data_IF_617201074064
#
_entry.id   IF_617201074064
#
_cell.length_a   1.000
_cell.length_b   1.000
_cell.length_c   1.000
_cell.angle_alpha   90.00
_cell.angle_beta   90.00
_cell.angle_gamma   90.00
#
_symmetry.space_group_name_H-M   'P 1'
#
loop_
_entity.id
_entity.type
_entity.pdbx_description
1 polymer ?
#
# COMPACT_ATOMS: atom_id res chain seq x y z
N UNK A 1 -14.89 38.26 18.67
CA UNK A 1 -14.69 37.98 17.70
C UNK A 1 -13.27 38.24 16.64
N UNK A 2 -12.74 36.83 16.97
CA UNK A 2 -11.01 36.92 16.60
C UNK A 2 -11.11 37.55 15.02
N UNK A 3 -10.81 38.04 14.55
CA UNK A 3 -9.99 38.50 13.24
C UNK A 3 -9.05 37.27 12.67
N UNK A 4 -9.57 36.33 11.89
CA UNK A 4 -8.84 35.60 10.99
C UNK A 4 -8.02 36.69 10.04
N UNK A 5 -6.58 36.52 10.62
CA UNK A 5 -5.61 37.20 9.46
C UNK A 5 -5.54 36.13 8.40
N UNK A 6 -5.97 36.27 7.55
CA UNK A 6 -5.58 35.62 5.93
C UNK A 6 -4.12 36.40 5.47
N UNK A 7 -3.52 35.47 6.61
CA UNK A 7 -2.21 35.04 6.03
C UNK A 7 -2.11 34.53 3.86
N UNK A 8 -2.00 35.20 3.26
CA UNK A 8 -1.92 33.75 2.33
C UNK A 8 -0.69 33.21 2.48
N UNK A 9 -1.00 31.66 2.74
CA UNK A 9 0.16 30.87 2.44
C UNK A 9 0.80 30.93 1.33
N UNK A 10 2.28 31.30 1.35
CA UNK A 10 3.31 30.93 0.94
C UNK A 10 4.04 29.88 0.75
N UNK A 11 3.44 28.99 -0.46
CA UNK A 11 4.00 27.54 -0.71
C UNK A 11 5.21 27.87 -1.07
N UNK A 12 6.10 28.74 -1.51
CA UNK A 12 7.47 28.49 -1.53
C UNK A 12 8.28 28.67 -0.17
N UNK A 13 7.82 28.95 0.71
CA UNK A 13 8.19 29.35 1.92
C UNK A 13 8.22 28.80 3.42
N UNK A 14 7.26 27.39 2.82
CA UNK A 14 6.75 27.05 4.01
C UNK A 14 7.95 26.69 5.09
N UNK A 15 7.57 26.83 6.45
CA UNK A 15 8.04 26.59 7.79
C UNK A 15 8.10 25.54 8.38
N UNK A 16 8.58 24.50 8.28
CA UNK A 16 8.90 23.15 8.68
C UNK A 16 8.85 22.86 10.25
N UNK A 17 8.86 23.87 11.46
CA UNK A 17 8.92 23.99 12.11
C UNK A 17 7.78 24.17 12.68
N UNK A 18 6.85 25.07 12.22
CA UNK A 18 5.27 25.57 12.63
C UNK A 18 4.60 24.07 12.47
N UNK A 19 3.35 24.54 13.55
CA UNK A 19 2.40 24.01 13.71
C UNK A 19 1.05 24.20 12.72
N UNK A 20 1.01 23.51 11.42
CA UNK A 20 -0.40 23.77 10.65
C UNK A 20 -1.96 22.84 11.23
N UNK A 21 -2.57 23.74 11.13
CA UNK A 21 -4.03 23.01 10.62
C UNK A 21 -4.46 22.45 9.54
N UNK A 22 -5.27 21.49 9.64
CA UNK A 22 -5.88 20.74 9.08
C UNK A 22 -5.96 21.22 7.91
N UNK A 23 -6.94 22.28 7.62
CA UNK A 23 -7.32 22.80 6.45
C UNK A 23 -5.97 23.87 5.68
N UNK A 24 -5.14 24.12 6.25
CA UNK A 24 -3.80 24.75 5.99
C UNK A 24 -2.95 23.02 4.78
N UNK A 25 -3.04 22.22 5.84
CA UNK A 25 -2.19 21.07 5.04
C UNK A 25 -3.39 20.77 3.73
N UNK A 26 -4.52 20.68 3.64
CA UNK A 26 -5.47 20.37 2.80
C UNK A 26 -5.44 20.96 1.60
N UNK A 27 -5.34 22.95 1.94
CA UNK A 27 -4.63 23.72 0.84
C UNK A 27 -3.69 23.86 0.16
N UNK A 28 -2.69 23.69 0.80
CA UNK A 28 -1.09 22.93 0.95
C UNK A 28 -1.09 21.85 -0.29
N UNK A 29 -1.61 20.93 -0.38
CA UNK A 29 -1.76 19.60 -0.99
C UNK A 29 -2.35 20.24 -2.08
N UNK A 30 -3.33 20.57 -1.80
CA UNK A 30 -4.45 21.21 -3.30
C UNK A 30 -3.49 22.22 -4.48
N UNK A 31 -2.50 22.63 -3.79
CA UNK A 31 -1.61 23.75 -4.85
C UNK A 31 -0.68 22.74 -4.94
N UNK A 32 -0.12 22.27 -4.47
CA UNK A 32 1.27 21.10 -4.71
C UNK A 32 0.81 20.37 -6.30
N UNK A 33 -0.59 20.12 -6.61
CA UNK A 33 -1.19 19.39 -7.82
C UNK A 33 -0.52 20.38 -9.11
N UNK A 34 -0.92 21.49 -8.89
CA UNK A 34 -0.23 22.69 -10.18
C UNK A 34 1.75 23.05 -9.93
N UNK A 35 1.66 22.90 -8.63
CA UNK A 35 3.06 23.95 -8.35
C UNK A 35 4.28 22.20 -7.70
N UNK A 36 5.17 22.54 -8.08
CA UNK A 36 6.47 21.77 -7.72
C UNK A 36 7.05 22.53 -6.38
N UNK A 37 6.82 22.20 -5.57
CA UNK A 37 7.95 22.62 -4.78
C UNK A 37 9.18 21.80 -4.15
N UNK A 38 10.48 22.33 -3.97
CA UNK A 38 11.80 21.73 -3.70
C UNK A 38 12.22 21.74 -2.44
N UNK A 39 12.26 20.50 -1.68
CA UNK A 39 13.21 20.97 -0.31
C UNK A 39 14.76 19.81 -0.51
N UNK A 40 15.38 20.67 -0.77
CA UNK A 40 16.81 19.80 -0.48
C UNK A 40 17.19 19.30 -1.58
N UNK A 41 16.64 20.19 -2.70
CA UNK A 41 17.23 19.96 -3.91
C UNK A 41 15.88 18.38 -4.55
N UNK A 42 15.28 18.04 -3.98
CA UNK A 42 14.19 16.96 -4.41
C UNK A 42 13.08 17.72 -4.78
N UNK A 43 12.14 17.01 -5.68
CA UNK A 43 11.05 17.35 -5.96
C UNK A 43 9.67 16.85 -4.74
N UNK A 44 9.28 17.90 -4.54
CA UNK A 44 7.52 17.33 -3.34
C UNK A 44 6.79 17.78 -3.94
N UNK A 45 5.65 16.87 -4.33
CA UNK A 45 4.53 17.54 -4.42
C UNK A 45 3.18 17.09 -4.04
N UNK A 46 3.73 16.35 -2.83
CA UNK A 46 2.93 15.62 -1.45
C UNK A 46 3.19 16.17 -0.08
N UNK A 47 2.34 16.49 0.55
CA UNK A 47 2.90 16.12 2.61
C UNK A 47 1.60 15.20 2.57
N UNK A 48 2.76 14.15 3.84
CA UNK A 48 1.61 13.64 4.40
C UNK A 48 1.55 14.86 6.26
N UNK A 49 0.04 14.39 7.13
CA UNK A 49 0.49 15.31 8.02
C UNK A 49 0.67 14.41 9.48
N UNK A 50 1.20 14.88 10.34
CA UNK A 50 1.71 14.12 11.29
C UNK A 50 1.66 15.53 12.92
N UNK A 51 0.50 15.55 13.15
CA UNK A 51 0.13 15.76 14.57
C UNK A 51 0.18 18.00 14.28
N UNK A 52 -0.08 18.39 13.39
CA UNK A 52 0.37 19.49 12.58
C UNK A 52 1.39 19.92 12.24
N UNK A 53 2.31 18.82 11.79
CA UNK A 53 3.47 18.64 11.26
C UNK A 53 3.67 18.22 9.66
N UNK A 54 4.09 19.06 8.53
CA UNK A 54 4.25 18.77 7.53
C UNK A 54 5.29 17.78 6.76
N UNK A 55 4.75 16.46 6.77
CA UNK A 55 6.45 15.63 6.10
C UNK A 55 5.80 15.47 4.54
N UNK A 56 7.14 15.79 4.11
CA UNK A 56 7.62 15.33 2.70
C UNK A 56 7.27 14.33 2.16
N UNK A 57 6.55 13.80 1.13
CA UNK A 57 6.84 12.67 0.27
C UNK A 57 7.61 12.96 -0.81
N UNK A 58 8.54 12.71 -0.87
CA UNK A 58 10.09 12.59 -2.42
C UNK A 58 9.05 11.25 -3.21
N UNK A 59 9.60 11.58 -4.78
CA UNK A 59 9.28 10.88 -5.48
C UNK A 59 10.42 9.25 -5.17
N UNK A 60 9.58 8.31 -5.36
CA UNK A 60 10.30 7.19 -5.09
C UNK A 60 11.21 6.73 -6.31
N UNK A 61 12.06 5.82 -6.76
CA UNK A 61 12.62 5.30 -7.72
C UNK A 61 11.59 3.91 -8.29
N UNK A 62 11.81 3.84 -9.05
CA UNK A 62 10.83 3.12 -10.12
C UNK A 62 10.78 1.77 -9.55
N UNK A 63 12.30 1.10 -8.95
CA UNK A 63 12.18 -0.20 -8.18
C UNK A 63 11.28 -0.36 -7.06
N UNK A 64 11.45 0.48 -6.47
CA UNK A 64 10.39 0.55 -5.47
C UNK A 64 9.25 0.82 -5.96
N UNK A 65 8.37 1.28 -6.33
CA UNK A 65 6.97 1.53 -7.20
C UNK A 65 6.89 0.31 -8.31
N UNK A 66 7.72 -0.59 -8.44
CA UNK A 66 7.44 -1.59 -9.36
C UNK A 66 7.42 -3.01 -8.53
N UNK A 67 7.44 -2.79 -7.33
CA UNK A 67 7.42 -3.79 -6.18
C UNK A 67 6.14 -3.56 -5.46
N UNK A 68 5.85 -2.41 -5.27
CA UNK A 68 4.60 -1.71 -4.27
C UNK A 68 3.31 -2.32 -5.42
N UNK A 69 3.66 -2.16 -6.79
CA UNK A 69 2.70 -2.64 -7.73
C UNK A 69 2.60 -4.26 -7.92
N UNK A 70 3.84 -4.66 -7.76
CA UNK A 70 3.52 -6.03 -7.86
C UNK A 70 3.02 -7.09 -6.99
N UNK A 71 3.11 -6.56 -5.41
CA UNK A 71 2.86 -7.12 -4.01
C UNK A 71 1.01 -6.36 -4.23
N UNK A 72 0.63 -5.19 -5.20
CA UNK A 72 -0.37 -4.54 -5.07
C UNK A 72 -1.48 -5.86 -5.78
N UNK A 73 -0.27 -6.20 -7.19
CA UNK A 73 -1.45 -7.05 -8.12
C UNK A 73 -1.74 -8.87 -7.48
N UNK A 74 -0.57 -8.76 -6.59
CA UNK A 74 -1.35 -10.21 -5.56
C UNK A 74 -2.21 -9.93 -5.11
N UNK A 75 -2.07 -9.30 -3.84
CA UNK A 75 -3.58 -8.89 -3.35
C UNK A 75 -4.41 -8.71 -4.07
N UNK A 76 -4.78 -8.31 -5.02
CA UNK A 76 -5.93 -8.43 -5.89
C UNK A 76 -6.43 -9.41 -6.62
N UNK A 77 -5.28 -10.19 -7.05
CA UNK A 77 -5.89 -11.48 -7.36
C UNK A 77 -6.46 -12.03 -6.12
N UNK A 78 -5.32 -12.26 -5.47
CA UNK A 78 -6.07 -12.91 -4.05
C UNK A 78 -7.61 -12.29 -3.16
N UNK A 79 -7.47 -10.70 -3.25
CA UNK A 79 -9.31 -10.22 -3.20
C UNK A 79 -10.47 -11.27 -3.76
N UNK A 80 -9.61 -11.30 -5.03
CA UNK A 80 -10.79 -11.92 -6.16
C UNK A 80 -10.77 -13.17 -6.08
N UNK A 81 -10.09 -14.22 -6.11
CA UNK A 81 -10.24 -15.51 -6.61
C UNK A 81 -10.45 -16.09 -4.84
N UNK A 82 -10.56 -15.16 -3.61
CA UNK A 82 -10.93 -15.86 -2.62
C UNK A 82 -12.20 -14.93 -2.25
N UNK A 83 -12.68 -14.47 -3.54
CA UNK A 83 -13.93 -13.38 -2.74
C UNK A 83 -14.01 -12.06 -1.81
N UNK A 84 -12.96 -12.00 -0.67
CA UNK A 84 -13.18 -11.13 -0.04
C UNK A 84 -13.81 -9.99 -0.54
N UNK A 85 -13.72 -9.21 -1.46
CA UNK A 85 -14.23 -7.88 -1.49
C UNK A 85 -13.88 -6.81 -1.13
N UNK A 86 -12.60 -6.71 -0.35
CA UNK A 86 -11.94 -5.84 0.25
C UNK A 86 -11.31 -4.76 -0.97
N UNK A 87 -10.81 -3.53 -0.50
CA UNK A 87 -9.99 -2.44 -1.00
C UNK A 87 -8.94 -3.08 -0.95
N UNK A 88 -7.97 -2.98 -2.06
CA UNK A 88 -6.47 -2.19 -2.57
C UNK A 88 -5.75 -1.21 -2.46
N UNK A 89 -5.11 -0.55 -1.85
CA UNK A 89 -4.42 1.53 -2.03
C UNK A 89 -3.86 0.78 -2.24
N UNK A 90 -3.13 1.81 -3.29
CA UNK A 90 -1.33 2.05 -3.16
C UNK A 90 -0.85 3.04 -3.14
N UNK A 91 0.47 3.55 -3.31
CA UNK A 91 1.00 4.07 -2.41
C UNK A 91 0.80 5.94 -2.02
N UNK A 92 -0.11 6.24 -2.58
CA UNK A 92 -0.95 7.25 -2.46
C UNK A 92 -2.53 7.40 -1.40
N UNK A 93 -2.21 6.48 -1.05
CA UNK A 93 -4.01 5.96 -0.11
C UNK A 93 -3.14 6.73 1.09
N UNK A 94 -3.83 7.91 1.41
CA UNK A 94 -3.43 8.24 2.92
C UNK A 94 -4.66 7.51 3.77
N UNK A 95 -4.03 7.34 4.98
CA UNK A 95 -5.35 7.17 6.41
C UNK A 95 -5.05 7.83 7.37
N UNK A 96 -6.31 8.42 7.98
CA UNK A 96 -6.17 9.19 9.42
C UNK A 96 -6.00 8.60 10.52
N UNK A 97 -4.74 8.27 11.44
CA UNK A 97 -4.63 6.95 12.08
C UNK A 97 -5.21 7.63 13.51
N UNK A 98 -5.69 9.00 13.66
CA UNK A 98 -5.81 9.51 14.41
C UNK A 98 -4.94 9.35 16.06
N UNK A 99 -4.05 9.41 16.07
CA UNK A 99 -3.01 9.46 17.45
C UNK A 99 -3.37 10.47 18.40
N UNK A 100 -4.17 9.94 19.79
CA UNK A 100 -4.12 10.16 20.56
C UNK A 100 -5.61 11.57 20.86
N UNK A 101 -5.98 11.80 19.69
CA UNK A 101 -7.03 12.68 19.47
C UNK A 101 -6.69 13.49 18.32
N UNK A 102 -5.25 13.26 17.99
CA UNK A 102 -4.53 14.19 16.63
C UNK A 102 -4.79 13.69 15.48
N UNK A 103 -4.85 14.20 14.39
CA UNK A 103 -4.79 14.12 12.66
C UNK A 103 -3.71 13.36 12.76
N UNK A 104 -3.39 12.17 12.37
CA UNK A 104 -1.97 11.66 11.33
C UNK A 104 -2.56 10.81 10.12
N UNK A 105 -2.63 11.62 9.16
CA UNK A 105 -2.39 11.48 7.68
C UNK A 105 -1.26 10.51 7.22
N UNK A 106 -0.93 9.57 6.76
CA UNK A 106 -0.17 8.77 6.22
C UNK A 106 -0.24 7.53 5.19
N UNK A 107 0.38 8.11 4.15
CA UNK A 107 0.04 6.56 3.01
C UNK A 107 1.10 5.78 3.58
N UNK A 108 1.06 4.88 2.79
CA UNK A 108 1.37 3.38 2.79
C UNK A 108 1.84 3.24 1.17
N UNK A 109 2.73 2.14 0.90
CA UNK A 109 2.82 1.77 -0.26
C UNK A 109 1.97 0.94 -0.90
N UNK A 110 1.56 -0.11 0.52
CA UNK A 110 0.30 -0.85 -0.02
C UNK A 110 -0.78 -1.32 1.06
N UNK A 111 -1.97 -0.77 1.35
CA UNK A 111 -2.89 -1.46 1.84
C UNK A 111 -4.23 -2.17 1.91
N UNK A 112 -4.49 -2.61 2.56
CA UNK A 112 -6.21 -3.77 2.81
C UNK A 112 -7.04 -2.99 3.85
N UNK A 113 -8.08 -3.02 3.04
CA UNK A 113 -9.53 -2.05 3.89
C UNK A 113 -9.97 -3.62 3.37
N UNK A 114 -10.77 -4.66 4.44
CA UNK A 114 -11.69 -5.00 4.64
C UNK A 114 -13.04 -4.37 3.95
N UNK A 115 -14.05 -5.49 3.27
CA UNK A 115 -15.02 -5.36 2.36
C UNK A 115 -15.98 -4.28 3.75
N UNK A 116 -16.48 -4.72 4.99
CA UNK A 116 -16.80 -4.62 5.94
C UNK A 116 -16.80 -3.14 6.12
N UNK A 117 -15.65 -2.61 6.40
CA UNK A 117 -15.22 -1.83 7.45
C UNK A 117 -15.03 -0.46 5.91
N UNK A 118 -15.07 -1.03 4.46
CA UNK A 118 -14.96 0.15 3.56
C UNK A 118 -16.41 0.36 3.40
N UNK A 119 -17.62 -0.48 3.21
CA UNK A 119 -18.84 -0.40 3.17
C UNK A 119 -19.75 0.46 4.40
N UNK A 120 -19.17 0.70 4.95
CA UNK A 120 -19.33 1.38 6.48
C UNK A 120 -18.83 2.73 6.33
N UNK A 121 -17.51 2.97 5.26
CA UNK A 121 -17.37 4.18 5.49
C UNK A 121 -18.09 5.03 4.81
N UNK A 122 -18.73 6.56 5.30
CA UNK A 122 -19.45 7.54 4.73
C UNK A 122 -18.64 8.11 3.24
N UNK A 123 -19.18 9.09 2.83
CA UNK A 123 -18.67 9.57 1.59
C UNK A 123 -17.61 10.47 1.98
N UNK A 124 -17.51 11.17 3.37
CA UNK A 124 -16.66 12.23 3.36
C UNK A 124 -15.21 11.37 3.81
N UNK A 125 -15.43 10.07 4.37
CA UNK A 125 -14.26 9.38 5.00
C UNK A 125 -13.49 8.42 3.49
N UNK A 126 -14.85 8.24 2.13
CA UNK A 126 -14.13 7.94 1.03
C UNK A 126 -13.29 8.96 0.38
N UNK A 127 -13.79 10.25 0.49
CA UNK A 127 -13.01 11.27 -0.66
C UNK A 127 -12.51 11.93 0.14
N UNK A 128 -12.38 12.31 0.89
CA UNK A 128 -11.61 13.52 2.07
C UNK A 128 -11.10 12.57 3.06
N UNK A 129 -10.21 13.58 3.73
CA UNK A 129 -9.84 13.17 4.93
C UNK A 129 -10.66 13.80 6.31
N UNK A 130 -12.28 13.87 5.80
CA UNK A 130 -12.77 14.75 6.65
C UNK A 130 -13.80 13.32 7.29
N UNK A 131 -14.26 13.95 8.38
CA UNK A 131 -15.56 12.82 9.16
C UNK A 131 -14.27 12.09 10.42
N UNK A 132 -15.02 10.73 10.48
CA UNK A 132 -14.46 9.58 11.51
C UNK A 132 -13.01 9.41 10.78
N UNK A 133 -11.81 9.49 11.43
CA UNK A 133 -10.55 8.05 11.40
C UNK A 133 -10.81 6.89 10.96
N UNK A 134 -10.56 6.12 9.89
CA UNK A 134 -10.42 5.21 9.79
C UNK A 134 -8.92 4.50 9.54
N UNK A 135 -9.15 3.03 9.88
CA UNK A 135 -7.33 2.59 9.32
C UNK A 135 -7.31 1.10 8.80
N UNK A 136 -6.65 0.72 7.79
CA UNK A 136 -6.68 -0.54 6.90
C UNK A 136 -6.33 -1.63 7.70
N UNK A 137 -6.65 -2.89 7.60
CA UNK A 137 -6.03 -3.66 8.58
C UNK A 137 -4.73 -4.46 8.30
N UNK A 138 -4.04 -4.09 7.20
CA UNK A 138 -2.85 -4.79 6.40
C UNK A 138 -2.24 -3.51 5.93
N UNK A 139 -0.89 -3.23 6.01
CA UNK A 139 -0.33 -2.20 5.13
C UNK A 139 1.30 -2.70 4.98
N UNK A 140 1.98 -2.33 3.84
CA UNK A 140 3.26 -2.48 3.26
C UNK A 140 3.80 -1.16 3.04
N UNK A 141 5.17 -1.16 3.87
CA UNK A 141 6.40 -0.22 2.93
C UNK A 141 7.34 -0.91 2.58
N UNK A 142 7.45 -0.48 1.52
CA UNK A 142 8.95 -1.01 0.33
C UNK A 142 9.76 0.32 0.98
N UNK A 143 10.88 -0.31 1.18
CA UNK A 143 12.04 0.42 1.33
C UNK A 143 13.85 -0.23 1.22
N UNK A 144 14.41 0.22 0.74
CA UNK A 144 15.73 -0.06 0.76
C UNK A 144 16.58 0.18 2.34
N UNK A 145 16.24 -1.19 3.31
CA UNK A 145 16.86 -0.69 4.64
C UNK A 145 18.28 -1.26 4.97
N UNK A 146 18.64 -0.63 5.90
CA UNK A 146 19.48 -1.78 7.20
C UNK A 146 19.75 -1.44 8.75
N UNK A 147 19.30 -2.79 9.34
CA UNK A 147 19.16 -2.23 10.56
C UNK A 147 19.98 -1.78 11.54
N UNK A 148 19.29 -0.77 12.19
CA UNK A 148 20.27 0.39 13.00
C UNK A 148 20.42 2.08 12.43
N UNK A 149 20.26 1.69 10.80
CA UNK A 149 20.23 3.07 10.21
C UNK A 149 19.32 4.20 10.29
N UNK A 150 18.99 5.05 10.12
CA UNK A 150 18.26 6.13 10.58
C UNK A 150 16.77 5.73 9.63
N UNK A 151 16.80 5.28 8.21
CA UNK A 151 16.08 5.28 7.88
C UNK A 151 14.89 4.13 8.41
N UNK A 152 15.53 2.81 8.65
CA UNK A 152 15.33 1.82 9.10
C UNK A 152 14.60 2.33 10.76
N UNK A 153 15.28 3.09 10.88
CA UNK A 153 14.65 3.01 12.62
C UNK A 153 13.09 4.38 13.03
N UNK A 154 13.37 5.15 11.48
CA UNK A 154 12.24 5.97 11.12
C UNK A 154 11.12 4.77 10.82
N UNK A 155 11.20 3.88 10.01
CA UNK A 155 9.88 2.94 9.64
C UNK A 155 9.50 2.04 10.57
N UNK A 156 10.38 1.52 11.39
CA UNK A 156 10.30 0.78 12.62
C UNK A 156 9.28 1.47 13.66
N UNK A 157 9.72 2.97 13.55
CA UNK A 157 8.82 3.71 14.52
C UNK A 157 7.64 4.38 13.83
N UNK A 158 7.12 4.36 12.83
CA UNK A 158 5.87 4.55 11.57
C UNK A 158 5.57 3.34 12.10
N UNK A 159 6.15 2.11 11.68
CA UNK A 159 5.13 0.91 12.37
C UNK A 159 4.58 0.73 13.64
N UNK A 160 5.31 1.08 14.54
CA UNK A 160 5.00 1.17 16.02
C UNK A 160 3.95 2.23 16.90
N UNK A 161 4.72 3.03 16.27
CA UNK A 161 3.90 4.25 16.99
C UNK A 161 2.59 4.74 16.02
N UNK A 162 2.34 4.70 14.76
CA UNK A 162 1.15 4.82 13.81
C UNK A 162 0.46 3.95 13.70
N UNK A 163 0.86 2.73 12.51
CA UNK A 163 0.34 1.86 12.17
C UNK A 163 -0.23 1.14 13.44
N UNK A 164 -0.06 0.99 14.25
CA UNK A 164 -0.08 -0.20 15.31
C UNK A 164 -0.40 0.86 16.60
N UNK A 165 -0.60 1.98 16.02
CA UNK A 165 -1.26 3.08 17.42
C UNK A 165 -2.44 2.31 18.45
N UNK A 166 -3.06 2.69 19.37
CA UNK A 166 -4.11 2.33 20.26
C UNK A 166 -5.15 3.01 19.39
N UNK A 167 -5.98 1.73 19.05
CA UNK A 167 -7.42 2.37 18.21
C UNK A 167 -7.30 1.92 16.77
N UNK A 168 -5.84 1.92 16.51
CA UNK A 168 -5.89 1.52 14.80
C UNK A 168 -6.35 -0.20 14.19
N UNK A 169 -7.41 -0.28 13.16
CA UNK A 169 -7.36 -1.54 12.97
C UNK A 169 -6.15 -2.52 12.47
N UNK A 170 -5.03 -2.26 12.33
CA UNK A 170 -3.97 -2.48 11.65
C UNK A 170 -3.32 -3.40 12.45
N UNK A 171 -3.69 -4.83 11.96
CA UNK A 171 -3.17 -6.40 13.05
C UNK A 171 -1.93 -7.20 12.09
N UNK A 172 -1.42 -6.67 10.85
CA UNK A 172 -0.34 -6.58 10.26
C UNK A 172 0.24 -5.76 9.61
N UNK A 173 1.31 -5.92 9.50
CA UNK A 173 2.47 -4.88 8.91
C UNK A 173 3.48 -5.53 7.77
N UNK A 174 3.99 -5.30 7.03
CA UNK A 174 5.07 -5.66 6.55
C UNK A 174 5.90 -4.62 5.70
N UNK A 175 7.38 -4.87 6.18
CA UNK A 175 8.79 -3.74 5.80
C UNK A 175 9.42 -4.85 4.72
N UNK A 176 9.25 -4.54 3.39
CA UNK A 176 9.48 -5.12 2.46
C UNK A 176 10.87 -4.64 1.98
N UNK A 177 12.09 -5.26 1.98
CA UNK A 177 13.26 -4.64 1.42
C UNK A 177 13.90 -5.57 0.22
N UNK A 178 13.70 -5.00 -1.23
CA UNK A 178 13.83 -6.09 -2.40
C UNK A 178 15.17 -6.03 -2.43
N UNK A 179 15.79 -4.87 -2.03
CA UNK A 179 17.60 -4.99 -2.70
C UNK A 179 18.37 -6.18 -1.43
N UNK A 180 17.96 -6.00 -0.55
CA UNK A 180 18.79 -6.73 0.97
C UNK A 180 18.11 -8.30 1.04
N UNK A 181 17.04 -8.45 0.11
CA UNK A 181 16.54 -9.48 0.32
C UNK A 181 15.80 -10.09 1.51
N UNK A 182 15.18 -9.24 2.51
CA UNK A 182 14.52 -8.97 3.80
C UNK A 182 12.78 -8.65 4.01
N UNK A 183 12.23 -8.99 4.47
CA UNK A 183 10.82 -8.95 4.79
C UNK A 183 11.20 -8.76 6.50
N UNK A 184 10.70 -7.72 6.93
CA UNK A 184 10.28 -7.25 8.31
C UNK A 184 8.73 -7.68 8.52
N UNK A 185 8.03 -8.44 9.40
CA UNK A 185 6.71 -8.98 9.41
C UNK A 185 6.41 -8.24 10.89
N UNK A 186 5.49 -7.27 11.28
CA UNK A 186 4.79 -6.59 11.92
C UNK A 186 3.84 -7.00 12.54
N UNK A 187 3.25 -7.18 14.16
CA UNK A 187 2.10 -8.21 14.56
C UNK A 187 1.91 -7.26 15.70
N UNK A 188 0.65 -7.26 16.48
CA UNK A 188 0.28 -6.83 17.64
C UNK A 188 0.21 -8.72 18.21
N UNK A 189 0.64 -8.42 19.43
CA UNK A 189 -0.06 -9.60 20.25
C UNK A 189 -1.32 -9.03 21.21
N UNK A 190 -1.65 -10.44 22.01
CA UNK A 190 -3.16 -9.86 22.64
C UNK A 190 -2.58 -9.20 23.71
N UNK A 191 -1.28 -8.92 24.03
CA UNK A 191 -0.92 -8.01 25.49
C UNK A 191 -1.19 -6.46 24.75
N UNK A 192 -1.31 -6.31 23.56
CA UNK A 192 -1.43 -4.92 22.75
C UNK A 192 0.17 -5.04 21.92
N UNK A 193 1.00 -5.71 23.08
CA UNK A 193 2.67 -5.11 22.43
C UNK A 193 2.69 -5.41 21.14
N UNK A 194 3.09 -4.74 20.05
CA UNK A 194 3.99 -4.73 18.46
C UNK A 194 5.22 -5.18 18.64
N UNK A 195 4.99 -6.22 17.97
CA UNK A 195 6.56 -6.98 18.20
C UNK A 195 7.18 -6.92 16.14
N UNK A 196 8.21 -6.98 15.83
CA UNK A 196 8.75 -7.63 15.00
C UNK A 196 9.66 -8.85 14.86
N UNK A 197 9.31 -9.52 13.25
CA UNK A 197 10.29 -10.68 13.14
C UNK A 197 10.98 -10.76 11.97
N UNK A 198 12.07 -10.97 11.65
CA UNK A 198 12.88 -11.28 10.38
C UNK A 198 12.56 -12.59 9.39
N UNK A 199 12.10 -12.15 8.71
CA UNK A 199 11.45 -13.63 7.42
C UNK A 199 12.52 -13.86 6.61
N UNK A 200 13.37 -13.07 6.39
CA UNK A 200 13.94 -13.55 5.39
C UNK A 200 13.64 -13.09 3.89
N UNK A 201 14.10 -13.95 3.03
CA UNK A 201 13.18 -13.37 1.29
C UNK A 201 12.66 -14.85 0.86
N UNK A 202 11.79 -15.09 1.71
CA UNK A 202 10.78 -16.29 1.18
C UNK A 202 9.39 -15.82 1.44
N UNK A 203 8.78 -16.30 0.43
CA UNK A 203 7.20 -16.45 0.66
C UNK A 203 6.26 -16.12 1.66
N UNK A 204 5.82 -15.16 2.21
CA UNK A 204 5.25 -14.79 3.61
C UNK A 204 3.73 -15.18 3.72
N UNK A 205 3.16 -15.54 3.80
CA UNK A 205 1.74 -15.91 4.62
C UNK A 205 1.38 -14.58 4.88
N UNK A 206 0.14 -14.31 5.05
CA UNK A 206 -1.20 -13.15 4.94
C UNK A 206 -1.67 -13.32 6.46
N UNK A 207 -1.85 -14.32 7.49
CA UNK A 207 -1.62 -14.83 8.51
C UNK A 207 -3.49 -15.03 8.45
N UNK A 208 -4.01 -14.62 9.53
CA UNK A 208 -5.57 -14.47 10.21
C UNK A 208 -5.75 -13.39 9.66
N UNK A 209 -5.06 -12.16 9.31
CA UNK A 209 -5.81 -11.09 8.82
C UNK A 209 -5.71 -10.79 7.06
N UNK A 210 -5.10 -11.90 6.70
CA UNK A 210 -4.97 -11.90 4.46
C UNK A 210 -5.26 -13.54 4.68
N UNK A 211 -6.55 -14.33 5.26
CA UNK A 211 -6.18 -15.52 5.15
C UNK A 211 -6.50 -15.92 3.49
N UNK A 212 -5.22 -17.20 3.93
CA UNK A 212 -4.77 -17.99 2.55
C UNK A 212 -4.41 -16.95 1.52
N UNK A 213 -3.79 -15.78 1.70
CA UNK A 213 -2.59 -14.92 1.16
C UNK A 213 -1.89 -15.64 1.43
N UNK A 214 -0.92 -15.72 0.17
CA UNK A 214 0.80 -16.16 0.21
C UNK A 214 1.43 -14.96 -0.85
N UNK A 215 2.52 -14.23 -0.24
CA UNK A 215 3.02 -13.34 -1.03
C UNK A 215 4.56 -14.22 -1.38
N UNK A 216 4.32 -14.48 -2.94
CA UNK A 216 5.56 -14.84 -3.33
C UNK A 216 6.40 -14.20 -4.21
N UNK A 217 7.40 -14.57 -3.19
CA UNK A 217 8.79 -13.01 -3.61
C UNK A 217 9.33 -13.36 -4.64
N UNK A 218 9.15 -14.70 -5.37
CA UNK A 218 10.07 -14.59 -6.92
C UNK A 218 9.18 -13.91 -7.99
N UNK A 219 7.88 -13.50 -7.88
CA UNK A 219 7.34 -12.53 -8.38
C UNK A 219 8.08 -11.34 -8.76
N UNK A 220 8.50 -10.83 -7.43
CA UNK A 220 9.23 -9.50 -7.17
C UNK A 220 10.64 -9.35 -7.57
N UNK A 221 11.23 -10.59 -7.40
CA UNK A 221 11.97 -10.71 -8.17
C UNK A 221 12.69 -10.56 -9.71
N UNK A 222 11.28 -11.35 -10.49
CA UNK A 222 10.82 -11.08 -11.88
C UNK A 222 11.01 -9.64 -12.33
N UNK A 223 9.65 -8.86 -11.96
CA UNK A 223 9.40 -7.91 -11.62
C UNK A 223 10.52 -6.78 -11.94
N UNK A 224 11.42 -6.70 -10.91
CA UNK A 224 12.76 -5.79 -10.79
C UNK A 224 13.82 -6.82 -11.48
N UNK A 225 14.11 -7.39 -11.64
CA UNK A 225 15.37 -8.44 -12.70
C UNK A 225 15.58 -7.62 -14.24
N UNK A 226 16.88 -6.80 -14.41
CA UNK A 226 17.21 -6.24 -15.27
C UNK A 226 17.71 -7.38 -16.52
N UNK A 227 17.85 -8.57 -15.96
CA UNK A 227 17.95 -10.46 -16.82
C UNK A 227 16.67 -10.20 -17.99
N UNK A 228 16.95 -9.87 -19.33
CA UNK A 228 15.92 -10.42 -20.15
C UNK A 228 16.11 -11.55 -20.10
N UNK A 229 14.86 -11.94 -20.32
CA UNK A 229 14.23 -13.42 -20.28
C UNK A 229 15.21 -14.65 -21.25
N UNK A 230 16.36 -14.33 -21.21
CA UNK A 230 16.55 -14.98 -22.78
C UNK A 230 17.70 -16.16 -22.17
N UNK A 231 17.43 -16.77 -21.10
CA UNK A 231 18.44 -17.89 -20.60
C UNK A 231 17.84 -18.55 -19.78
N UNK A 232 16.90 -19.77 -19.61
CA UNK A 232 16.60 -21.03 -19.38
C UNK A 232 15.20 -21.20 -19.36
N UNK A 233 14.07 -21.27 -20.12
CA UNK A 233 13.14 -21.97 -20.52
C UNK A 233 13.65 -23.74 -19.80
N UNK A 234 13.80 -23.91 -18.73
CA UNK A 234 13.56 -25.33 -18.34
C UNK A 234 12.19 -24.74 -18.01
N UNK A 235 11.07 -25.56 -19.44
CA UNK A 235 9.75 -25.68 -19.47
C UNK A 235 9.65 -26.62 -19.00
N UNK A 236 9.39 -26.64 -17.30
CA UNK A 236 8.26 -27.37 -16.91
C UNK A 236 6.81 -27.41 -17.65
N UNK A 237 6.53 -28.09 -18.93
CA UNK A 237 5.38 -27.66 -19.24
C UNK A 237 4.10 -28.26 -17.92
N UNK A 238 4.08 -26.78 -17.38
CA UNK A 238 2.65 -26.70 -16.58
C UNK A 238 1.86 -26.48 -17.74
N UNK A 239 1.32 -27.55 -18.22
CA UNK A 239 -0.13 -26.99 -19.07
C UNK A 239 -1.28 -26.73 -17.64
N UNK A 240 -1.86 -25.62 -18.68
CA UNK A 240 -3.29 -25.14 -18.15
C UNK A 240 -4.11 -25.97 -18.25
N UNK A 241 -5.04 -26.75 -17.08
CA UNK A 241 -6.14 -27.61 -17.44
C UNK A 241 -7.52 -26.94 -17.39
N UNK A 242 -8.04 -26.68 -18.77
CA UNK A 242 -9.53 -26.08 -18.50
C UNK A 242 -10.57 -26.47 -16.93
N UNK A 243 -11.02 -25.86 -16.24
CA UNK A 243 -11.99 -26.47 -15.23
C UNK A 243 -13.14 -27.05 -15.27
N UNK A 244 -14.11 -26.63 -16.92
CA UNK A 244 -14.94 -26.97 -17.27
C UNK A 244 -14.76 -27.54 -18.76
N UNK A 245 -13.66 -27.83 -18.90
CA UNK A 245 -13.97 -29.47 -20.22
C UNK A 245 -12.00 -30.19 -19.94
N UNK A 246 -11.99 -30.61 -20.80
CA UNK A 246 -10.63 -31.72 -21.03
C UNK A 246 -9.59 -30.79 -21.61
N UNK A 247 -9.73 -29.45 -22.17
CA UNK A 247 -8.76 -28.93 -23.17
C UNK A 247 -7.92 -28.35 -22.09
N UNK A 248 -6.18 -28.86 -22.52
CA UNK A 248 -5.29 -28.06 -21.95
C UNK A 248 -4.30 -26.82 -22.60
N UNK A 249 -3.66 -25.86 -22.08
CA UNK A 249 -3.12 -25.12 -22.61
C UNK A 249 -1.40 -24.84 -22.49
N UNK A 250 -0.77 -24.53 -23.28
CA UNK A 250 0.38 -24.07 -22.97
C UNK A 250 0.97 -22.68 -22.05
N UNK A 251 -0.23 -21.85 -22.09
CA UNK A 251 0.12 -20.49 -22.15
C UNK A 251 -1.57 -19.70 -21.44
N UNK A 252 -1.72 -18.71 -20.59
CA UNK A 252 -2.63 -18.18 -20.25
C UNK A 252 -3.42 -17.45 -21.55
N UNK A 253 -2.84 -17.17 -22.57
CA UNK A 253 -3.89 -16.39 -23.47
C UNK A 253 -4.57 -17.31 -23.96
N UNK A 254 -3.70 -18.58 -24.53
CA UNK A 254 -5.10 -19.65 -25.31
C UNK A 254 -6.07 -20.17 -24.20
N UNK A 255 -5.44 -20.18 -23.04
CA UNK A 255 -6.57 -21.10 -22.03
C UNK A 255 -7.89 -19.58 -21.98
N UNK A 256 -7.53 -18.36 -21.88
CA UNK A 256 -8.48 -17.34 -21.60
C UNK A 256 -9.35 -16.97 -22.43
N UNK A 257 -8.83 -17.32 -23.78
CA UNK A 257 -9.50 -16.74 -25.08
C UNK A 257 -10.54 -18.04 -25.43
N UNK A 258 -9.85 -19.49 -25.07
CA UNK A 258 -11.04 -20.56 -25.06
C UNK A 258 -11.75 -20.54 -23.73
N UNK A 259 -11.33 -20.20 -22.68
CA UNK A 259 -12.47 -20.14 -21.87
C UNK A 259 -13.55 -19.01 -22.10
N UNK A 260 -13.06 -17.57 -22.23
CA UNK A 260 -14.23 -17.25 -22.98
C UNK A 260 -15.41 -17.08 -24.13
N UNK A 261 -14.32 -18.40 -25.03
CA UNK A 261 -15.36 -18.91 -26.21
C UNK A 261 -16.23 -19.75 -26.03
N UNK A 262 -15.61 -20.49 -25.37
CA UNK A 262 -16.58 -21.89 -24.82
C UNK A 262 -17.33 -21.80 -23.91
N UNK A 263 -16.79 -21.17 -22.40
CA UNK A 263 -17.33 -21.61 -21.68
C UNK A 263 -18.65 -20.09 -21.00
N UNK A 264 -17.63 -18.82 -21.15
CA UNK A 264 -18.36 -16.98 -20.76
C UNK A 264 -19.36 -16.94 -21.76
N UNK A 265 -19.09 -16.95 -23.15
CA UNK A 265 -20.18 -16.25 -23.98
C UNK A 265 -22.14 -17.06 -24.22
N UNK A 266 -21.43 -18.26 -24.04
CA UNK A 266 -23.17 -18.88 -23.39
C UNK A 266 -24.30 -18.33 -22.25
N UNK A 267 -23.78 -17.46 -21.26
CA UNK A 267 -24.37 -16.16 -20.69
C UNK A 267 -25.43 -15.83 -21.59
N UNK A 268 -25.45 -15.00 -22.44
CA UNK A 268 -26.18 -13.93 -22.89
C UNK A 268 -26.67 -14.39 -24.37
N UNK A 269 -27.14 -15.66 -24.15
CA UNK A 269 -27.97 -15.97 -25.03
C UNK A 269 -28.83 -17.31 -24.58
N UNK A 270 -30.35 -16.30 -23.98
CA UNK A 270 -31.09 -16.82 -23.33
C UNK A 270 -32.16 -15.68 -23.15
N UNK A 271 -32.74 -15.33 -24.16
CA UNK A 271 -34.05 -14.35 -24.56
C UNK A 271 -33.60 -12.91 -24.63
#
# INVERSE_FOLDING_TARGET
MSKASNHKLDIDNLDFKRIYTFEEFELINEQLKTHTLKIDGNPVNLFEFNEGKLLPMPQNPISKEAVACEISRQLCNWNVHTRQNGIITASQGGFDFDISGQRTIRATDVAFIPKNIYRSLDHQQQWTFRGQSFTPTFVVEVAVVQEGNREFNDLDKKFREIYFATGSSVGLGWLVDPKNKQIYIYRRRVTGVVYRTLHGWNNVDGDSILPGFILKVQKIDDTISQESSESSSSESDETIDCPKCNATFSNDYDFMEHYEDSHARKWHKGE
#
